data_IF_572445085573
#
_entry.id   IF_572445085573
#
_cell.length_a   1.000
_cell.length_b   1.000
_cell.length_c   1.000
_cell.angle_alpha   90.00
_cell.angle_beta   90.00
_cell.angle_gamma   90.00
#
_symmetry.space_group_name_H-M   'P 1'
#
loop_
_entity.id
_entity.type
_entity.pdbx_description
1 polymer ?
#
# COMPACT_ATOMS: atom_id res chain seq x y z
N UNK A 1 38.89 -21.53 41.70
CA UNK A 1 38.25 -20.27 41.94
C UNK A 1 37.13 -20.53 40.64
N UNK A 2 36.30 -19.87 40.64
CA UNK A 2 34.97 -20.44 40.01
C UNK A 2 34.77 -19.55 38.86
N UNK A 3 34.08 -20.28 37.59
CA UNK A 3 33.24 -19.58 37.10
C UNK A 3 33.42 -18.33 36.36
N UNK A 4 33.28 -17.77 34.68
CA UNK A 4 32.60 -17.31 34.28
C UNK A 4 32.22 -15.51 34.32
N UNK A 5 32.62 -14.65 33.51
CA UNK A 5 31.56 -14.07 32.66
C UNK A 5 31.76 -13.39 31.16
N UNK A 6 31.55 -14.15 30.45
CA UNK A 6 31.70 -13.45 28.88
C UNK A 6 30.63 -12.95 28.36
N UNK A 7 30.22 -11.51 28.66
CA UNK A 7 29.36 -10.68 28.28
C UNK A 7 29.17 -10.81 27.04
N UNK A 8 28.35 -11.67 26.64
CA UNK A 8 27.57 -12.46 25.01
C UNK A 8 26.90 -10.44 24.74
N UNK A 9 27.60 -9.81 23.62
CA UNK A 9 27.43 -8.40 22.74
C UNK A 9 25.63 -8.97 22.84
N UNK A 10 24.68 -8.43 22.41
CA UNK A 10 23.46 -8.19 22.17
C UNK A 10 23.62 -8.54 20.25
N UNK A 11 23.22 -9.34 20.08
CA UNK A 11 22.65 -9.72 19.09
C UNK A 11 21.68 -8.50 18.02
N UNK A 12 22.77 -8.30 17.24
CA UNK A 12 22.08 -7.12 16.41
C UNK A 12 21.82 -7.96 15.36
N UNK A 13 20.05 -7.51 14.78
CA UNK A 13 19.54 -8.21 14.03
C UNK A 13 20.17 -8.19 12.85
N UNK A 14 21.16 -9.48 12.30
CA UNK A 14 21.77 -9.93 11.30
C UNK A 14 20.33 -10.16 10.40
N UNK A 15 19.71 -9.08 9.90
CA UNK A 15 18.97 -9.31 8.75
C UNK A 15 19.55 -9.50 7.20
N UNK A 16 18.81 -10.27 6.19
CA UNK A 16 19.79 -10.05 5.10
C UNK A 16 19.92 -8.34 5.17
N UNK A 17 21.55 -8.51 4.60
CA UNK A 17 22.00 -6.84 4.43
C UNK A 17 20.79 -6.18 3.60
N UNK A 18 21.35 -4.71 3.93
CA UNK A 18 19.88 -3.59 3.36
C UNK A 18 20.28 -4.00 1.56
N UNK A 19 21.61 -3.96 1.23
CA UNK A 19 21.89 -4.62 -0.17
C UNK A 19 21.48 -5.96 -0.77
N UNK A 20 21.53 -6.99 0.10
CA UNK A 20 21.33 -8.24 -0.47
C UNK A 20 19.69 -7.76 -0.94
N UNK A 21 18.40 -7.64 0.03
CA UNK A 21 17.33 -7.29 -0.06
C UNK A 21 17.15 -6.24 -1.81
N UNK A 22 17.63 -5.71 -1.61
CA UNK A 22 17.98 -4.23 -2.14
C UNK A 22 18.68 -5.02 -4.23
N UNK A 23 19.51 -6.20 -3.92
CA UNK A 23 20.09 -6.74 -5.20
C UNK A 23 18.82 -8.06 -5.70
N UNK A 24 18.23 -8.71 -4.69
CA UNK A 24 16.91 -9.41 -5.01
C UNK A 24 16.11 -8.65 -5.68
N UNK A 25 15.13 -7.43 -5.19
CA UNK A 25 14.48 -6.56 -5.89
C UNK A 25 14.72 -6.33 -7.48
N UNK A 26 15.80 -6.13 -7.47
CA UNK A 26 16.34 -5.41 -8.81
C UNK A 26 16.64 -6.38 -9.75
N UNK A 27 16.50 -7.74 -9.18
CA UNK A 27 17.10 -9.06 -10.04
C UNK A 27 15.13 -9.04 -10.37
N UNK A 28 14.37 -9.09 -9.90
CA UNK A 28 12.92 -9.66 -9.83
C UNK A 28 12.11 -8.12 -10.78
N UNK A 29 13.04 -6.97 -10.66
CA UNK A 29 12.07 -5.57 -11.64
C UNK A 29 11.78 -6.21 -13.00
N UNK A 30 12.54 -6.87 -13.96
CA UNK A 30 12.03 -7.68 -15.18
C UNK A 30 10.54 -8.39 -15.31
N UNK A 31 10.77 -8.95 -14.02
CA UNK A 31 9.54 -9.35 -13.97
C UNK A 31 8.24 -9.22 -13.52
N UNK A 32 8.62 -8.38 -12.30
CA UNK A 32 7.06 -8.02 -11.25
C UNK A 32 7.19 -6.34 -10.86
N UNK A 33 7.93 -5.74 -12.02
CA UNK A 33 7.79 -4.06 -11.83
C UNK A 33 6.60 -4.06 -13.39
N UNK A 34 5.33 -3.74 -13.13
CA UNK A 34 4.21 -3.71 -13.89
C UNK A 34 3.77 -2.69 -13.81
N UNK A 35 3.60 -1.64 -15.26
CA UNK A 35 3.29 -0.33 -15.07
C UNK A 35 1.29 -0.83 -15.63
N UNK A 36 0.91 0.04 -14.72
CA UNK A 36 -0.59 0.22 -14.58
C UNK A 36 -1.23 1.45 -14.93
N UNK A 37 -2.45 1.38 -16.00
CA UNK A 37 -2.72 2.47 -16.37
C UNK A 37 -3.97 3.13 -15.22
N UNK A 38 -4.05 4.18 -15.20
CA UNK A 38 -5.02 5.02 -14.09
C UNK A 38 -6.08 6.11 -14.34
N UNK A 39 -6.86 6.24 -14.17
CA UNK A 39 -7.72 7.17 -14.92
C UNK A 39 -7.43 7.96 -13.59
N UNK A 40 -7.81 9.38 -14.21
CA UNK A 40 -7.55 10.93 -13.12
C UNK A 40 -8.43 11.65 -14.15
N UNK A 41 -9.05 12.73 -13.01
CA UNK A 41 -9.37 14.02 -13.17
C UNK A 41 -10.51 13.63 -13.47
N UNK A 42 -11.31 14.53 -14.59
CA UNK A 42 -12.73 14.47 -15.10
C UNK A 42 -12.85 12.90 -15.36
N UNK A 43 -12.39 12.59 -15.71
CA UNK A 43 -12.61 10.92 -16.53
C UNK A 43 -13.46 10.11 -14.81
N UNK A 44 -12.95 10.52 -14.25
CA UNK A 44 -13.50 10.13 -12.82
C UNK A 44 -14.76 10.53 -12.82
N UNK A 45 -15.20 11.65 -12.66
CA UNK A 45 -15.93 12.88 -12.32
C UNK A 45 -17.31 12.37 -13.21
N UNK A 46 -16.88 12.02 -14.59
CA UNK A 46 -18.36 11.57 -15.81
C UNK A 46 -18.48 9.98 -15.69
N UNK A 47 -18.04 9.70 -15.32
CA UNK A 47 -18.08 8.17 -14.80
C UNK A 47 -18.97 8.13 -13.89
N UNK A 48 -18.19 8.48 -12.65
CA UNK A 48 -19.04 8.56 -11.54
C UNK A 48 -20.87 9.36 -11.75
N UNK A 49 -20.74 10.47 -12.55
CA UNK A 49 -21.93 10.98 -13.12
C UNK A 49 -22.76 10.20 -13.78
N UNK A 50 -22.51 9.29 -14.31
CA UNK A 50 -23.05 8.32 -15.26
C UNK A 50 -23.80 7.08 -14.55
N UNK A 51 -23.12 6.94 -13.94
CA UNK A 51 -24.06 5.75 -12.88
C UNK A 51 -24.64 6.05 -11.83
N UNK A 52 -24.41 7.60 -11.21
CA UNK A 52 -25.24 8.33 -10.29
C UNK A 52 -27.00 8.04 -11.12
N UNK A 53 -26.86 9.17 -12.54
CA UNK A 53 -28.31 9.17 -13.48
C UNK A 53 -28.58 7.86 -13.34
N UNK A 54 -27.73 6.62 -13.70
CA UNK A 54 -28.20 5.60 -14.38
C UNK A 54 -28.86 5.06 -12.71
N UNK A 55 -28.44 4.99 -11.90
CA UNK A 55 -29.23 4.25 -10.81
C UNK A 55 -30.19 5.07 -10.26
N UNK A 56 -30.17 6.28 -10.19
CA UNK A 56 -31.64 7.15 -10.08
C UNK A 56 -32.40 6.79 -10.53
N UNK A 57 -32.47 6.61 -12.27
CA UNK A 57 -33.12 6.47 -13.08
C UNK A 57 -33.90 4.80 -13.34
N UNK A 58 -33.08 3.83 -13.17
CA UNK A 58 -33.74 2.32 -12.72
C UNK A 58 -34.13 2.53 -11.48
N UNK A 59 -33.92 3.08 -10.05
CA UNK A 59 -34.18 3.04 -8.81
C UNK A 59 -35.86 3.87 -9.34
N UNK A 60 -35.90 4.93 -9.84
CA UNK A 60 -37.38 5.42 -9.88
C UNK A 60 -38.22 4.73 -10.65
N UNK A 61 -37.82 3.79 -11.73
CA UNK A 61 -38.58 2.94 -12.58
C UNK A 61 -38.87 1.93 -11.64
N UNK A 62 -38.38 1.20 -10.64
CA UNK A 62 -39.07 0.79 -9.46
C UNK A 62 -39.69 0.53 -8.29
N UNK A 63 -40.51 1.92 -8.70
CA UNK A 63 -40.79 2.94 -7.48
C UNK A 63 -39.79 2.88 -6.45
N UNK A 64 -38.77 3.25 -6.12
CA UNK A 64 -37.74 3.30 -5.07
C UNK A 64 -37.53 5.37 -5.42
N UNK A 65 -38.20 6.09 -4.54
CA UNK A 65 -37.93 7.59 -4.37
C UNK A 65 -37.52 8.22 -3.40
N UNK A 66 -37.19 9.27 -3.64
CA UNK A 66 -36.77 9.95 -2.28
C UNK A 66 -37.68 9.58 -0.85
N UNK A 67 -38.69 10.04 -0.80
CA UNK A 67 -40.20 10.00 -0.23
C UNK A 67 -39.92 8.70 0.58
N UNK A 68 -40.45 7.76 -0.35
CA UNK A 68 -40.04 5.91 0.38
C UNK A 68 -38.57 5.73 1.07
N UNK A 69 -37.43 6.35 0.27
CA UNK A 69 -36.33 6.21 1.04
C UNK A 69 -35.17 7.30 1.29
N UNK A 70 -35.79 8.10 2.41
CA UNK A 70 -34.39 8.76 2.66
C UNK A 70 -32.79 9.03 2.71
N UNK A 71 -32.54 8.08 2.57
CA UNK A 71 -31.02 7.84 2.40
C UNK A 71 -30.55 7.59 0.88
N UNK A 72 -31.61 7.63 -0.25
CA UNK A 72 -31.26 7.39 -1.31
C UNK A 72 -30.38 7.34 -2.19
N UNK A 73 -30.06 9.43 -2.13
CA UNK A 73 -28.88 9.86 -2.39
C UNK A 73 -27.46 8.84 -2.39
N UNK A 74 -27.70 9.02 -0.91
CA UNK A 74 -26.04 8.87 -0.28
C UNK A 74 -25.99 6.89 -0.38
N UNK A 75 -27.12 6.47 -0.72
CA UNK A 75 -26.83 4.80 -1.23
C UNK A 75 -26.26 5.11 -2.35
N UNK A 76 -27.18 5.82 -3.54
CA UNK A 76 -26.38 6.01 -4.81
C UNK A 76 -25.07 6.70 -5.79
N UNK A 77 -24.74 7.76 -4.53
CA UNK A 77 -23.65 8.28 -4.33
C UNK A 77 -22.36 7.02 -3.89
N UNK A 78 -22.80 6.33 -2.88
CA UNK A 78 -21.61 5.25 -2.70
C UNK A 78 -21.25 4.03 -3.78
N UNK A 79 -22.62 3.77 -4.46
CA UNK A 79 -22.90 2.57 -5.20
C UNK A 79 -21.80 3.63 -6.51
N UNK A 80 -22.13 4.80 -7.20
CA UNK A 80 -21.81 5.11 -7.94
C UNK A 80 -19.96 5.22 -8.08
N UNK A 81 -19.33 5.80 -7.12
CA UNK A 81 -18.16 5.46 -6.41
C UNK A 81 -17.56 3.86 -7.25
N UNK A 82 -18.37 3.31 -6.52
CA UNK A 82 -17.98 1.46 -6.70
C UNK A 82 -18.40 0.88 -8.09
N UNK A 83 -19.36 1.41 -8.46
CA UNK A 83 -18.95 0.89 -10.20
C UNK A 83 -18.10 1.62 -10.55
N UNK A 84 -17.85 2.78 -10.60
CA UNK A 84 -16.46 3.21 -11.16
C UNK A 84 -15.43 3.04 -11.13
N UNK A 85 -14.67 2.54 -9.56
CA UNK A 85 -13.62 1.60 -9.63
C UNK A 85 -14.04 0.72 -9.98
N UNK A 86 -14.56 0.07 -9.69
CA UNK A 86 -14.71 -1.70 -10.67
C UNK A 86 -14.45 -1.42 -11.92
N UNK A 87 -15.33 -0.60 -13.14
CA UNK A 87 -15.08 -0.33 -14.16
C UNK A 87 -13.41 0.08 -14.48
N UNK A 88 -12.72 1.04 -13.94
CA UNK A 88 -11.79 1.65 -14.14
C UNK A 88 -10.15 0.09 -13.82
N UNK A 89 -10.78 -0.01 -12.71
CA UNK A 89 -10.00 -1.08 -12.07
C UNK A 89 -9.80 -2.36 -12.95
N UNK A 90 -11.11 -2.74 -13.91
CA UNK A 90 -11.12 -3.90 -14.89
C UNK A 90 -10.34 -3.62 -15.66
N UNK A 91 -10.19 -2.52 -16.55
CA UNK A 91 -9.59 -1.70 -17.65
C UNK A 91 -8.09 -1.78 -17.22
N UNK A 92 -7.73 -1.61 -15.92
CA UNK A 92 -5.84 -1.20 -15.69
C UNK A 92 -5.64 -2.71 -15.32
N UNK A 93 -6.54 -4.00 -15.29
CA UNK A 93 -5.88 -4.92 -15.00
C UNK A 93 -5.56 -5.67 -16.35
N UNK A 94 -7.18 -5.60 -17.68
CA UNK A 94 -7.00 -5.99 -18.77
C UNK A 94 -5.84 -5.28 -19.42
N UNK A 95 -4.89 -4.37 -19.18
CA UNK A 95 -3.68 -3.89 -19.88
C UNK A 95 -2.59 -3.53 -18.66
N UNK A 96 -1.80 -4.35 -18.60
CA UNK A 96 -0.84 -4.42 -17.98
C UNK A 96 0.27 -4.40 -18.92
N UNK A 97 1.64 -3.41 -18.91
CA UNK A 97 2.85 -3.49 -19.47
C UNK A 97 3.55 -3.68 -18.73
N UNK A 98 4.76 -4.84 -18.27
CA UNK A 98 5.96 -4.92 -18.02
C UNK A 98 6.66 -4.00 -18.34
N UNK A 99 7.94 -3.76 -17.29
CA UNK A 99 9.03 -2.51 -17.57
C UNK A 99 9.95 -2.75 -18.99
N UNK A 100 10.23 -3.88 -19.04
CA UNK A 100 11.00 -4.61 -20.31
C UNK A 100 9.75 -4.06 -21.71
N UNK A 101 8.31 -4.27 -21.67
CA UNK A 101 7.64 -3.89 -22.66
C UNK A 101 7.64 -2.17 -23.07
N UNK A 102 7.67 -1.52 -21.44
CA UNK A 102 8.24 0.17 -21.79
C UNK A 102 8.93 0.50 -22.41
N UNK A 103 10.17 -0.19 -21.50
CA UNK A 103 11.65 0.07 -22.39
C UNK A 103 12.09 -0.34 -23.74
N UNK A 104 10.98 -1.23 -24.59
CA UNK A 104 11.43 -1.64 -25.84
C UNK A 104 10.23 -0.21 -26.51
N UNK A 105 9.37 0.25 -25.91
CA UNK A 105 8.44 0.96 -26.54
C UNK A 105 9.46 2.39 -26.35
N UNK A 106 9.73 3.04 -25.79
CA UNK A 106 10.39 3.91 -25.40
C UNK A 106 12.10 4.00 -25.81
N UNK A 107 12.58 3.31 -26.36
CA UNK A 107 14.13 3.10 -27.17
C UNK A 107 15.38 2.93 -25.77
N UNK A 108 14.59 2.81 -24.62
CA UNK A 108 15.67 2.86 -23.28
C UNK A 108 16.29 1.95 -23.14
N UNK A 109 17.14 1.65 -24.42
CA UNK A 109 18.11 0.30 -24.82
C UNK A 109 19.10 0.63 -23.29
N UNK A 110 19.22 1.62 -22.94
CA UNK A 110 20.36 1.72 -21.31
C UNK A 110 19.70 0.87 -19.99
N UNK A 111 18.24 0.44 -20.05
CA UNK A 111 17.73 0.34 -18.84
C UNK A 111 17.77 1.83 -17.31
N UNK A 112 17.78 2.71 -18.16
CA UNK A 112 18.04 4.22 -17.04
C UNK A 112 16.46 4.76 -16.56
N UNK A 113 15.32 4.04 -16.50
CA UNK A 113 14.28 3.50 -16.35
C UNK A 113 14.42 2.85 -14.90
N UNK A 114 14.99 1.70 -15.78
CA UNK A 114 15.61 1.03 -14.15
C UNK A 114 15.89 1.62 -12.66
N UNK A 115 17.09 2.50 -13.17
CA UNK A 115 17.87 2.80 -12.13
C UNK A 115 17.13 4.06 -11.59
N UNK A 116 16.33 5.01 -12.56
CA UNK A 116 15.94 5.78 -11.82
C UNK A 116 14.53 5.22 -10.43
N UNK A 117 13.76 4.28 -10.63
CA UNK A 117 12.99 3.73 -10.09
C UNK A 117 13.71 3.15 -8.96
N UNK A 118 14.73 2.63 -9.40
CA UNK A 118 15.86 2.15 -8.05
C UNK A 118 15.93 2.80 -7.10
N UNK A 119 16.85 4.34 -7.62
CA UNK A 119 17.03 4.93 -6.58
C UNK A 119 15.85 5.68 -6.01
N UNK A 120 14.41 6.18 -6.24
CA UNK A 120 12.99 6.25 -5.81
C UNK A 120 12.87 5.34 -4.99
N UNK A 121 13.27 3.94 -5.06
CA UNK A 121 13.31 2.85 -3.92
C UNK A 121 13.78 2.84 -2.93
N UNK A 122 14.95 2.93 -3.19
CA UNK A 122 15.87 3.07 -2.32
C UNK A 122 16.01 4.58 -1.16
N UNK A 123 15.65 5.09 -1.61
CA UNK A 123 15.53 6.74 -1.30
C UNK A 123 14.19 6.49 -0.18
N UNK A 124 13.08 5.89 -0.53
CA UNK A 124 12.28 5.09 0.17
C UNK A 124 12.16 4.32 1.18
N UNK A 125 12.81 3.40 0.80
CA UNK A 125 13.35 2.25 2.05
C UNK A 125 14.02 3.21 3.20
N UNK A 126 15.07 4.09 3.08
CA UNK A 126 16.13 4.65 3.91
C UNK A 126 15.15 5.71 4.73
N UNK A 127 13.96 6.37 4.09
CA UNK A 127 13.32 6.98 5.03
C UNK A 127 12.56 6.30 5.73
N UNK A 128 11.88 5.32 5.44
CA UNK A 128 10.95 4.09 6.37
C UNK A 128 11.72 3.68 7.50
N UNK A 129 12.81 3.34 7.26
CA UNK A 129 13.77 2.46 8.20
C UNK A 129 14.06 3.74 9.53
N UNK A 130 14.46 5.36 8.59
CA UNK A 130 14.61 6.81 9.66
C UNK A 130 13.57 6.80 10.45
N UNK A 131 12.23 6.52 9.73
CA UNK A 131 11.32 7.38 10.29
C UNK A 131 10.99 6.11 11.48
N UNK A 132 11.03 5.04 11.42
CA UNK A 132 10.62 3.83 12.24
C UNK A 132 11.43 4.26 13.40
N UNK A 133 13.34 4.46 13.27
CA UNK A 133 14.16 4.79 14.13
C UNK A 133 13.72 5.85 15.06
N UNK A 134 13.10 7.47 14.72
CA UNK A 134 12.88 8.27 14.91
C UNK A 134 11.47 7.95 15.91
N UNK A 135 10.59 7.43 15.95
CA UNK A 135 9.52 6.64 16.60
C UNK A 135 10.12 5.39 17.77
N UNK A 136 11.53 4.71 17.91
CA UNK A 136 12.04 4.43 18.98
C UNK A 136 11.61 4.76 20.55
N UNK A 137 12.04 5.92 20.33
CA UNK A 137 11.30 6.38 21.97
C UNK A 137 10.03 6.22 22.58
N UNK A 138 9.37 6.11 21.62
CA UNK A 138 7.77 6.39 22.21
C UNK A 138 7.42 4.76 21.88
N UNK A 139 7.72 4.08 21.02
CA UNK A 139 7.82 2.72 21.30
C UNK A 139 7.14 1.89 22.46
N UNK A 140 8.10 1.96 23.69
CA UNK A 140 7.93 1.36 24.89
C UNK A 140 6.79 1.68 25.58
N UNK A 141 6.32 3.29 25.62
CA UNK A 141 4.62 3.28 25.16
C UNK A 141 3.69 2.69 24.47
N UNK A 142 3.83 2.36 23.58
CA UNK A 142 2.92 1.48 22.29
C UNK A 142 3.17 0.33 22.77
N UNK A 143 3.99 -0.26 23.19
CA UNK A 143 4.62 -1.63 23.14
C UNK A 143 3.55 -2.41 24.41
N UNK A 144 3.40 -1.69 25.66
CA UNK A 144 3.14 -2.02 27.21
C UNK A 144 2.10 -2.71 27.10
N UNK A 145 0.96 -2.03 26.07
CA UNK A 145 -0.50 -2.79 25.87
C UNK A 145 -0.49 -4.25 25.40
N UNK A 146 1.09 -4.51 25.00
CA UNK A 146 1.71 -5.72 23.68
C UNK A 146 2.48 -6.59 25.30
N UNK A 147 2.49 -6.59 26.05
CA UNK A 147 3.38 -6.97 27.41
C UNK A 147 2.81 -8.35 27.65
N UNK A 148 3.79 -9.37 28.26
CA UNK A 148 3.09 -10.58 28.51
C UNK A 148 2.62 -10.01 29.70
N UNK A 149 1.39 -11.35 29.81
CA UNK A 149 0.07 -10.91 30.98
C UNK A 149 1.33 -10.93 31.87
N UNK A 150 1.75 -11.80 32.24
CA UNK A 150 2.80 -12.26 33.83
C UNK A 150 3.56 -11.18 34.32
N UNK A 151 3.82 -10.18 33.25
CA UNK A 151 4.69 -9.29 33.99
C UNK A 151 3.61 -8.01 34.89
N UNK A 152 2.88 -8.18 34.87
CA UNK A 152 1.24 -7.58 35.43
C UNK A 152 1.40 -7.81 36.96
N UNK A 153 1.41 -8.94 37.32
CA UNK A 153 1.18 -9.18 38.77
C UNK A 153 2.19 -9.20 39.54
N UNK A 154 3.54 -9.04 38.84
CA UNK A 154 4.69 -9.15 40.00
C UNK A 154 5.05 -7.78 40.44
N UNK A 155 4.33 -6.89 39.61
CA UNK A 155 4.37 -5.32 40.22
C UNK A 155 3.72 -4.90 40.94
N UNK A 156 2.48 -5.78 41.73
CA UNK A 156 1.07 -5.47 42.62
C UNK A 156 1.41 -5.80 43.94
N UNK A 157 2.60 -7.00 44.26
CA UNK A 157 3.30 -7.52 45.23
C UNK A 157 4.81 -7.00 45.62
N UNK A 158 5.19 -6.19 45.36
CA UNK A 158 5.75 -4.98 45.95
C UNK A 158 5.43 -4.13 46.11
#
# INVERSE_FOLDING_TARGET
>A
MSSSDNPRSPSAFQGPGESEVITDLLRLMPRDLIFSMRFLGESQLRLQRHFHEFMIAELTEAGVTEETHPLLHAFVERHAITLRDFVFSGVSLSRQFRVDDIERLTGDTTGLLRVDIWDQLRSHLEAAQRQFKAQLPELPNLLSGWERPEAAEEKKRQ
#
